data_IF_558255552857
#
_entry.id   IF_558255552857
#
_cell.length_a   1.000
_cell.length_b   1.000
_cell.length_c   1.000
_cell.angle_alpha   90.00
_cell.angle_beta   90.00
_cell.angle_gamma   90.00
#
_symmetry.space_group_name_H-M   'P 1'
#
loop_
_entity.id
_entity.type
_entity.pdbx_description
1 polymer ?
#
# COMPACT_ATOMS: atom_id res chain seq x y z
N UNK A 1 -26.73 55.87 55.45
CA UNK A 1 -25.23 55.98 56.65
C UNK A 1 -25.83 54.19 57.11
N UNK A 2 -24.36 53.91 56.87
CA UNK A 2 -23.53 52.69 57.64
C UNK A 2 -24.64 50.91 57.37
N UNK A 3 -24.18 50.20 57.70
CA UNK A 3 -22.57 49.67 57.40
C UNK A 3 -22.82 47.97 57.83
N UNK A 4 -22.24 47.13 57.10
CA UNK A 4 -21.52 46.11 57.11
C UNK A 4 -22.25 44.69 58.12
N UNK A 5 -22.65 43.43 57.68
CA UNK A 5 -21.73 42.76 58.44
C UNK A 5 -22.39 41.29 58.02
N UNK A 6 -21.95 40.11 56.46
CA UNK A 6 -21.10 39.25 56.63
C UNK A 6 -21.41 37.67 57.48
N UNK A 7 -21.66 36.76 57.03
CA UNK A 7 -20.60 35.41 56.69
C UNK A 7 -22.10 34.25 56.25
N UNK A 8 -21.15 34.05 55.04
CA UNK A 8 -20.45 32.21 54.59
C UNK A 8 -21.33 31.23 55.01
N UNK A 9 -21.00 30.50 53.92
CA UNK A 9 -20.00 29.71 53.00
C UNK A 9 -20.34 28.75 52.51
N UNK A 10 -20.51 28.55 51.49
CA UNK A 10 -20.45 26.92 50.82
C UNK A 10 -20.25 27.08 49.24
N UNK A 11 -18.85 27.56 49.02
CA UNK A 11 -18.47 27.14 47.32
C UNK A 11 -18.13 25.60 47.32
N UNK A 12 -19.07 24.90 46.64
CA UNK A 12 -18.41 23.70 46.24
C UNK A 12 -17.14 23.74 44.85
N UNK A 13 -16.27 23.73 45.35
CA UNK A 13 -15.16 22.93 44.60
C UNK A 13 -15.21 22.01 43.70
N UNK A 14 -15.48 21.74 42.79
CA UNK A 14 -15.18 20.61 41.72
C UNK A 14 -14.27 21.34 40.32
N UNK A 15 -13.05 21.37 40.66
CA UNK A 15 -12.11 20.99 39.67
C UNK A 15 -12.31 19.67 38.71
N UNK A 16 -12.05 19.90 37.33
CA UNK A 16 -11.00 18.96 36.82
C UNK A 16 -11.88 18.43 34.94
N UNK A 17 -11.16 19.40 33.97
CA UNK A 17 -11.16 18.25 33.17
C UNK A 17 -12.22 18.49 31.85
N UNK A 18 -12.72 19.93 31.23
CA UNK A 18 -12.77 19.79 29.78
C UNK A 18 -11.40 19.44 28.98
N UNK A 19 -11.87 18.34 28.00
CA UNK A 19 -10.85 17.91 27.00
C UNK A 19 -10.36 16.22 27.87
N UNK A 20 -11.34 15.31 27.38
CA UNK A 20 -11.31 14.10 26.71
C UNK A 20 -12.23 13.61 25.71
N UNK A 21 -12.29 13.99 24.96
CA UNK A 21 -13.29 13.49 24.06
C UNK A 21 -12.91 12.60 23.27
N UNK A 22 -12.60 11.42 24.02
CA UNK A 22 -12.06 10.05 23.54
C UNK A 22 -12.71 9.11 24.15
N UNK A 23 -14.55 8.80 23.72
CA UNK A 23 -15.08 7.79 24.38
C UNK A 23 -16.27 7.76 23.61
N UNK A 24 -16.13 7.37 22.22
CA UNK A 24 -17.33 7.14 21.03
C UNK A 24 -18.39 5.77 21.86
N UNK A 25 -18.96 6.06 23.18
CA UNK A 25 -20.12 5.35 23.36
C UNK A 25 -21.15 4.70 22.00
N UNK A 26 -20.33 3.46 21.07
CA UNK A 26 -21.00 3.00 20.45
C UNK A 26 -21.29 1.69 20.03
N UNK A 27 -22.37 1.29 21.29
CA UNK A 27 -22.80 -0.21 21.75
C UNK A 27 -23.61 -0.49 20.49
N UNK A 28 -23.28 -0.66 19.23
CA UNK A 28 -23.66 -0.85 18.02
C UNK A 28 -23.46 -1.78 17.31
N UNK A 29 -23.71 -3.07 16.68
CA UNK A 29 -23.14 -3.86 15.64
C UNK A 29 -22.08 -2.64 14.65
N UNK A 30 -20.72 -3.81 15.17
CA UNK A 30 -19.73 -2.72 13.56
C UNK A 30 -20.32 -3.52 12.46
N UNK A 31 -20.94 -2.34 12.13
CA UNK A 31 -21.20 -2.92 10.07
C UNK A 31 -19.93 -3.08 9.58
N UNK A 32 -19.05 -3.93 9.09
CA UNK A 32 -17.92 -3.97 8.31
C UNK A 32 -18.56 -4.19 6.73
N UNK A 33 -20.01 -4.83 6.48
CA UNK A 33 -20.60 -5.60 5.29
C UNK A 33 -20.57 -4.16 4.62
N UNK A 34 -21.19 -3.12 4.86
CA UNK A 34 -21.65 -2.23 4.02
C UNK A 34 -20.62 -0.93 3.95
N UNK A 35 -19.66 -1.37 3.55
CA UNK A 35 -19.12 0.86 3.27
C UNK A 35 -19.24 0.53 1.99
N UNK A 36 -19.91 1.95 1.69
CA UNK A 36 -19.46 2.92 0.61
C UNK A 36 -18.33 3.05 0.27
N UNK A 37 -17.63 3.52 -0.74
CA UNK A 37 -16.58 3.23 -1.44
C UNK A 37 -15.60 3.89 -0.57
N UNK A 38 -14.38 3.50 -0.46
CA UNK A 38 -13.73 4.50 0.55
C UNK A 38 -13.33 5.70 0.43
N UNK A 39 -13.65 6.54 1.60
CA UNK A 39 -13.51 8.39 1.48
C UNK A 39 -11.77 8.29 0.66
N UNK A 40 -12.16 9.57 0.46
CA UNK A 40 -11.06 10.24 -0.34
C UNK A 40 -9.63 10.88 0.59
N UNK A 41 -10.14 10.69 1.66
CA UNK A 41 -9.16 10.80 3.03
C UNK A 41 -8.53 9.87 3.69
N UNK A 42 -9.67 8.76 3.59
CA UNK A 42 -8.64 7.02 3.71
C UNK A 42 -7.92 6.99 2.38
N UNK A 43 -8.10 7.09 1.18
CA UNK A 43 -7.20 6.70 -0.13
C UNK A 43 -5.60 7.92 0.51
N UNK A 44 -6.15 9.59 0.76
CA UNK A 44 -4.87 10.09 0.71
C UNK A 44 -3.68 9.64 1.53
N UNK A 45 -4.59 8.89 2.56
CA UNK A 45 -3.69 8.24 4.16
C UNK A 45 -3.30 7.20 3.18
N UNK A 46 -3.70 6.44 2.63
CA UNK A 46 -2.85 5.01 2.32
C UNK A 46 -1.76 5.00 1.20
N UNK A 47 -2.26 5.83 0.43
CA UNK A 47 -0.90 6.86 -0.55
C UNK A 47 -0.03 7.28 0.49
N UNK A 48 -0.02 8.22 1.11
CA UNK A 48 1.40 8.69 2.20
C UNK A 48 1.92 7.73 2.55
N UNK A 49 1.47 6.76 3.16
CA UNK A 49 1.97 5.61 3.70
C UNK A 49 2.64 4.36 2.68
N UNK A 50 1.98 4.14 1.58
CA UNK A 50 2.87 3.55 0.54
C UNK A 50 3.92 4.18 -0.17
N UNK A 51 3.73 5.70 0.02
CA UNK A 51 4.91 6.64 -0.69
C UNK A 51 5.71 6.96 0.41
N UNK A 52 6.00 6.76 1.81
CA UNK A 52 7.13 6.68 2.43
C UNK A 52 7.87 5.60 2.57
N UNK A 53 8.09 4.87 2.19
CA UNK A 53 8.31 3.34 2.43
C UNK A 53 9.59 4.01 1.15
N UNK A 54 11.19 3.24 1.86
CA UNK A 54 11.78 3.07 0.35
C UNK A 54 11.00 1.66 -0.15
N UNK A 55 11.71 2.07 -1.84
CA UNK A 55 11.63 1.26 -2.72
C UNK A 55 12.94 -0.54 -2.72
N UNK A 56 12.37 -1.46 -2.94
CA UNK A 56 13.34 -2.49 -2.93
C UNK A 56 14.49 -1.84 -4.31
N UNK A 57 15.57 -2.11 -3.77
CA UNK A 57 17.13 -2.16 -4.83
C UNK A 57 16.71 -2.09 -6.24
N UNK A 58 16.49 -1.46 -6.92
CA UNK A 58 16.21 -1.90 -8.62
C UNK A 58 14.99 -1.63 -9.04
N UNK A 59 13.92 -1.42 -8.12
CA UNK A 59 12.61 -0.53 -8.33
C UNK A 59 12.56 0.73 -9.25
N UNK A 60 12.02 1.31 -10.00
CA UNK A 60 11.95 2.70 -10.44
C UNK A 60 11.04 3.34 -9.53
N UNK A 61 11.42 4.80 -9.67
CA UNK A 61 10.43 5.48 -8.86
C UNK A 61 9.62 6.59 -9.27
N UNK A 62 9.46 6.33 -10.58
CA UNK A 62 8.19 6.83 -11.66
C UNK A 62 7.08 5.50 -11.77
N UNK A 63 5.67 6.23 -11.67
CA UNK A 63 4.80 5.26 -11.30
C UNK A 63 4.38 4.19 -12.83
N UNK A 64 5.16 4.85 -13.73
CA UNK A 64 4.80 4.00 -15.15
C UNK A 64 5.80 2.70 -15.26
N UNK A 65 7.23 2.59 -15.44
CA UNK A 65 8.20 1.88 -14.94
C UNK A 65 7.90 0.69 -13.65
N UNK A 66 7.49 1.37 -12.65
CA UNK A 66 7.33 0.93 -11.49
C UNK A 66 6.52 -0.21 -11.85
N UNK A 67 5.24 0.18 -12.09
CA UNK A 67 4.23 -1.09 -12.48
C UNK A 67 4.67 -1.67 -13.37
N UNK A 68 5.09 -1.30 -14.44
CA UNK A 68 5.69 -2.74 -15.24
C UNK A 68 7.00 -3.80 -14.54
N UNK A 69 7.73 -3.03 -13.79
CA UNK A 69 8.40 -3.73 -12.86
C UNK A 69 7.71 -4.62 -12.10
N UNK A 70 6.17 -4.21 -11.06
CA UNK A 70 5.86 -5.31 -10.14
C UNK A 70 5.00 -6.46 -11.04
N UNK A 71 4.62 -5.61 -12.50
CA UNK A 71 3.76 -6.85 -13.30
C UNK A 71 4.72 -8.08 -13.41
N UNK A 72 6.06 -7.38 -13.89
CA UNK A 72 7.18 -8.48 -13.97
C UNK A 72 7.62 -9.59 -12.87
N UNK A 73 7.39 -8.83 -11.62
CA UNK A 73 7.84 -9.82 -10.28
C UNK A 73 6.96 -10.50 -9.79
N UNK A 74 5.78 -10.34 -10.19
CA UNK A 74 4.50 -10.95 -9.59
C UNK A 74 4.30 -12.09 -11.03
N UNK A 75 4.67 -11.82 -12.36
CA UNK A 75 4.45 -12.71 -13.29
C UNK A 75 5.76 -13.84 -12.99
N UNK A 76 6.55 -13.83 -12.52
CA UNK A 76 7.46 -14.75 -12.39
C UNK A 76 7.69 -15.37 -10.98
N UNK A 77 7.38 -14.36 -10.12
CA UNK A 77 6.63 -15.63 -8.94
C UNK A 77 5.40 -16.57 -9.33
N UNK A 78 4.26 -16.09 -9.93
CA UNK A 78 3.50 -16.93 -11.08
C UNK A 78 4.28 -18.32 -11.68
N UNK A 79 5.04 -17.80 -12.55
CA UNK A 79 6.07 -18.77 -13.65
C UNK A 79 6.21 -19.37 -12.71
N UNK A 80 7.23 -19.37 -11.56
CA UNK A 80 7.67 -20.31 -10.62
C UNK A 80 6.99 -21.15 -9.95
N UNK A 81 5.73 -20.85 -9.73
CA UNK A 81 4.81 -21.73 -8.87
C UNK A 81 4.12 -22.82 -10.24
N UNK A 82 4.36 -21.99 -11.55
CA UNK A 82 3.84 -23.06 -12.77
C UNK A 82 5.20 -24.34 -12.87
N UNK A 83 6.67 -23.43 -12.47
CA UNK A 83 7.69 -24.78 -12.81
C UNK A 83 7.17 -26.10 -11.31
N UNK A 84 6.50 -25.92 -10.74
CA UNK A 84 6.73 -27.02 -9.54
C UNK A 84 5.91 -28.15 -10.43
N UNK A 85 6.17 -29.39 -9.88
CA UNK A 85 5.50 -30.56 -10.48
C UNK A 85 4.18 -31.32 -9.39
N UNK A 86 4.56 -31.16 -8.03
CA UNK A 86 3.29 -31.26 -7.05
C UNK A 86 2.85 -30.08 -6.65
N UNK A 87 1.97 -29.26 -7.27
CA UNK A 87 1.40 -28.21 -6.59
C UNK A 87 0.09 -28.71 -5.56
N UNK A 88 0.78 -28.21 -4.54
CA UNK A 88 -0.96 -28.33 -3.74
C UNK A 88 -2.44 -27.65 -4.34
N UNK A 89 -3.47 -27.59 -3.76
CA UNK A 89 -4.53 -26.46 -3.94
C UNK A 89 -4.57 -24.80 -3.52
N UNK A 90 -3.49 -25.13 -2.74
CA UNK A 90 -3.09 -23.85 -2.23
C UNK A 90 -1.76 -22.91 -3.39
N UNK A 91 -0.83 -23.76 -4.07
CA UNK A 91 -0.51 -23.11 -5.15
C UNK A 91 -0.62 -22.94 -6.25
N UNK A 92 -1.73 -23.39 -6.76
CA UNK A 92 -2.87 -23.20 -7.48
C UNK A 92 -3.26 -21.66 -7.74
N UNK A 93 -3.86 -21.98 -6.36
CA UNK A 93 -4.53 -20.89 -5.79
C UNK A 93 -3.83 -19.34 -5.75
N UNK A 94 -2.67 -19.50 -5.28
CA UNK A 94 -1.67 -18.37 -5.51
C UNK A 94 -0.95 -18.13 -6.63
N UNK A 95 -0.89 -18.85 -7.47
CA UNK A 95 -0.26 -18.72 -8.76
C UNK A 95 -1.65 -17.96 -10.06
N UNK A 96 -2.99 -18.36 -9.38
CA UNK A 96 -3.96 -18.05 -10.26
C UNK A 96 -4.35 -16.57 -9.57
N UNK A 97 -3.78 -16.23 -8.09
CA UNK A 97 -4.42 -14.79 -7.35
C UNK A 97 -2.93 -13.76 -8.08
N UNK A 98 -1.68 -14.44 -8.48
CA UNK A 98 -0.86 -13.35 -8.48
C UNK A 98 -0.98 -13.45 -10.30
N UNK A 99 -1.34 -14.24 -11.05
CA UNK A 99 -2.09 -14.25 -12.23
C UNK A 99 -3.26 -12.63 -12.68
N UNK A 100 -3.78 -12.94 -11.56
CA UNK A 100 -4.95 -11.96 -11.93
C UNK A 100 -4.40 -10.53 -11.08
N UNK A 101 -3.30 -10.45 -10.21
CA UNK A 101 -2.98 -8.87 -10.15
C UNK A 101 -1.57 -8.58 -11.10
N UNK A 102 -0.94 -9.11 -11.89
CA UNK A 102 -0.24 -8.81 -12.99
C UNK A 102 -0.93 -8.92 -14.02
N UNK A 103 -2.44 -9.17 -14.21
CA UNK A 103 -3.55 -8.78 -15.17
C UNK A 103 -3.83 -7.14 -14.90
N UNK A 104 -4.07 -6.94 -13.64
CA UNK A 104 -3.81 -5.68 -12.92
C UNK A 104 -3.43 -4.76 -13.61
N UNK A 105 -2.37 -5.36 -13.21
CA UNK A 105 -0.74 -4.31 -13.83
C UNK A 105 -1.06 -3.94 -14.85
N UNK A 106 -1.30 -4.54 -16.17
CA UNK A 106 -0.92 -4.92 -17.23
C UNK A 106 -2.15 -4.10 -18.28
N UNK A 107 -3.47 -3.84 -17.61
CA UNK A 107 -4.44 -2.92 -17.95
C UNK A 107 -4.33 -1.50 -17.28
N UNK A 108 -3.36 -1.55 -16.36
CA UNK A 108 -3.57 -0.24 -15.74
C UNK A 108 -1.91 0.76 -17.09
N UNK A 109 -0.62 -0.36 -17.09
CA UNK A 109 -0.24 -0.09 -18.54
C UNK A 109 -0.88 0.43 -19.58
N UNK A 110 -1.76 -0.46 -20.37
CA UNK A 110 -2.30 -0.21 -21.27
C UNK A 110 -3.28 0.85 -21.08
N UNK A 111 -4.03 1.15 -20.64
CA UNK A 111 -4.88 2.38 -20.03
C UNK A 111 -4.05 3.28 -20.10
N UNK A 112 -2.38 3.74 -19.60
CA UNK A 112 -1.44 5.01 -19.73
C UNK A 112 -0.89 4.95 -20.49
N UNK A 113 -0.65 3.89 -21.40
CA UNK A 113 0.31 4.02 -22.95
C UNK A 113 0.21 5.29 -23.74
N UNK A 114 -1.08 5.61 -24.27
CA UNK A 114 -1.05 6.73 -24.66
C UNK A 114 -0.80 7.59 -24.48
N UNK A 115 -0.42 8.05 -22.84
CA UNK A 115 0.06 9.04 -21.86
C UNK A 115 1.78 9.23 -22.18
N UNK A 116 2.28 7.75 -22.61
CA UNK A 116 3.46 8.35 -22.02
C UNK A 116 4.71 8.85 -23.56
N UNK A 117 5.68 9.12 -22.96
CA UNK A 117 7.00 9.45 -23.35
C UNK A 117 7.71 8.35 -24.12
N UNK A 118 8.24 8.44 -25.25
CA UNK A 118 9.57 7.25 -25.44
C UNK A 118 10.37 6.58 -24.52
N UNK A 119 10.58 7.34 -24.22
CA UNK A 119 11.94 7.45 -23.19
C UNK A 119 11.09 6.59 -22.02
N UNK A 120 10.00 6.93 -21.12
CA UNK A 120 8.89 6.18 -20.62
C UNK A 120 8.59 4.74 -20.33
N UNK A 121 8.55 4.80 -21.66
CA UNK A 121 8.06 3.40 -22.10
C UNK A 121 9.16 2.49 -22.24
N UNK A 122 10.40 2.85 -22.86
CA UNK A 122 11.78 2.50 -23.06
C UNK A 122 12.35 1.91 -21.26
N UNK A 123 11.81 2.84 -20.51
CA UNK A 123 12.19 2.65 -18.84
C UNK A 123 11.76 1.80 -18.38
N UNK A 124 9.93 1.52 -19.09
CA UNK A 124 9.38 0.66 -18.80
C UNK A 124 9.97 -0.74 -18.55
N UNK A 125 10.03 -1.03 -20.14
CA UNK A 125 10.67 -2.26 -20.77
C UNK A 125 11.85 -2.78 -20.11
N UNK A 126 12.63 -1.87 -19.87
CA UNK A 126 13.80 -2.18 -19.05
C UNK A 126 13.95 -2.50 -18.05
N UNK A 127 12.98 -2.26 -16.69
CA UNK A 127 12.48 -2.33 -15.45
C UNK A 127 11.62 -3.68 -15.39
N UNK A 128 10.77 -4.09 -16.40
CA UNK A 128 10.32 -5.38 -16.49
C UNK A 128 11.13 -6.37 -16.86
N UNK A 129 12.33 -5.84 -17.95
CA UNK A 129 13.60 -6.80 -18.04
C UNK A 129 14.11 -7.03 -17.07
N UNK A 130 14.49 -6.59 -16.22
CA UNK A 130 15.41 -6.37 -15.01
C UNK A 130 14.46 -7.13 -14.23
N UNK A 131 13.26 -6.96 -13.80
CA UNK A 131 12.50 -7.60 -13.07
C UNK A 131 12.56 -9.33 -13.25
N UNK A 132 12.31 -9.62 -14.46
CA UNK A 132 12.09 -10.86 -15.07
C UNK A 132 13.76 -11.50 -15.16
N UNK A 133 14.67 -10.91 -14.77
CA UNK A 133 16.28 -11.48 -14.83
C UNK A 133 16.43 -11.83 -13.71
N UNK A 134 15.81 -11.29 -12.48
CA UNK A 134 15.75 -12.05 -11.44
C UNK A 134 15.17 -13.73 -10.99
N UNK A 135 14.45 -13.75 -11.43
CA UNK A 135 13.45 -14.87 -11.44
C UNK A 135 14.53 -16.28 -12.27
N UNK A 136 14.65 -15.76 -13.46
CA UNK A 136 15.71 -16.06 -14.71
C UNK A 136 16.77 -17.54 -13.92
N UNK A 137 17.26 -17.76 -12.98
CA UNK A 137 18.31 -18.41 -12.32
C UNK A 137 17.30 -19.36 -11.34
N UNK A 138 16.51 -19.02 -10.80
CA UNK A 138 15.20 -20.48 -10.23
C UNK A 138 14.43 -20.88 -11.36
N UNK A 139 13.98 -20.65 -12.45
CA UNK A 139 13.17 -21.07 -13.25
C UNK A 139 14.11 -21.62 -14.35
N UNK A 140 15.46 -21.49 -14.28
CA UNK A 140 16.49 -22.50 -15.07
C UNK A 140 17.22 -23.39 -14.00
N UNK A 141 16.40 -23.75 -12.86
CA UNK A 141 17.37 -24.44 -11.73
C UNK A 141 16.69 -25.87 -12.46
N UNK A 142 16.94 -27.10 -11.97
CA UNK A 142 16.73 -28.48 -12.03
C UNK A 142 16.25 -28.56 -10.52
N UNK A 143 16.71 -27.87 -9.60
CA UNK A 143 16.45 -28.13 -7.96
C UNK A 143 15.36 -27.70 -7.79
N UNK A 144 13.66 -28.68 -7.78
CA UNK A 144 12.27 -28.51 -7.97
C UNK A 144 12.59 -27.85 -6.24
N UNK A 145 13.42 -28.26 -5.53
CA UNK A 145 13.72 -28.13 -3.84
C UNK A 145 13.40 -26.64 -3.50
N UNK A 146 14.83 -26.08 -4.57
CA UNK A 146 14.94 -24.98 -4.21
C UNK A 146 13.80 -23.96 -4.93
N UNK A 147 13.41 -24.16 -6.08
CA UNK A 147 11.94 -23.54 -6.58
C UNK A 147 10.99 -23.61 -5.71
N UNK A 148 10.47 -24.84 -4.98
CA UNK A 148 9.34 -24.92 -4.40
C UNK A 148 9.25 -23.79 -2.87
N UNK A 149 11.05 -23.74 -1.82
CA UNK A 149 11.07 -23.00 -1.45
C UNK A 149 10.50 -21.85 -2.06
N UNK A 150 11.45 -21.24 -2.67
CA UNK A 150 11.21 -19.88 -3.87
C UNK A 150 9.74 -19.42 -3.43
N UNK A 151 8.96 -20.49 -4.17
CA UNK A 151 7.79 -19.97 -4.59
C UNK A 151 7.47 -19.87 -3.09
N UNK A 152 7.43 -20.39 -2.20
CA UNK A 152 6.80 -20.57 -0.67
C UNK A 152 7.39 -19.15 0.17
N UNK A 153 8.33 -18.97 -0.26
CA UNK A 153 8.63 -17.04 0.09
C UNK A 153 8.05 -16.31 -0.42
N UNK A 154 6.56 -15.78 0.62
CA UNK A 154 5.67 -15.36 -0.05
C UNK A 154 6.16 -13.66 -0.51
N UNK A 155 6.12 -13.77 -1.84
CA UNK A 155 6.38 -12.34 -3.03
C UNK A 155 4.84 -11.39 -2.50
N UNK A 156 5.00 -10.73 -1.42
CA UNK A 156 4.59 -9.26 -1.22
C UNK A 156 4.99 -8.13 -1.96
N UNK A 157 4.50 -7.56 -3.23
CA UNK A 157 4.67 -6.43 -3.43
C UNK A 157 4.40 -5.25 -2.40
N UNK A 158 5.61 -4.13 -2.60
CA UNK A 158 5.59 -2.98 -1.99
C UNK A 158 3.88 -2.24 -2.10
N UNK A 159 3.18 -1.80 -1.30
CA UNK A 159 1.71 -1.34 -1.42
C UNK A 159 1.98 -0.01 -2.50
N UNK A 160 2.83 0.53 -2.70
CA UNK A 160 3.20 1.68 -3.95
C UNK A 160 2.60 0.87 -5.20
N UNK A 161 2.89 -0.87 -5.04
CA UNK A 161 2.87 -1.38 -6.85
C UNK A 161 1.25 -0.72 -7.01
N UNK A 162 0.48 -1.11 -6.37
CA UNK A 162 -0.97 -1.22 -6.47
C UNK A 162 -1.52 0.14 -6.33
N UNK A 163 -1.03 1.39 -5.78
CA UNK A 163 -1.63 2.69 -5.81
C UNK A 163 -0.76 3.37 -7.05
N UNK A 164 0.31 3.14 -7.56
CA UNK A 164 1.08 3.50 -8.62
C UNK A 164 -0.11 2.76 -10.08
N UNK A 165 -0.17 1.81 -9.68
CA UNK A 165 -1.16 1.40 -10.99
C UNK A 165 -2.43 2.15 -11.01
N UNK A 166 -3.36 2.49 -9.82
CA UNK A 166 -4.60 3.38 -9.77
C UNK A 166 -4.07 4.57 -10.57
N UNK A 167 -3.04 5.46 -9.70
CA UNK A 167 -2.31 6.68 -10.39
C UNK A 167 -2.21 6.64 -11.57
N UNK A 168 -1.54 5.59 -12.45
CA UNK A 168 -1.30 5.88 -14.15
C UNK A 168 -2.93 5.46 -14.88
N UNK A 169 -3.31 4.30 -14.00
CA UNK A 169 -4.72 4.20 -15.07
C UNK A 169 -5.69 5.58 -14.75
N UNK A 170 -5.90 6.11 -14.00
CA UNK A 170 -6.89 7.23 -13.51
C UNK A 170 -6.04 9.01 -13.59
N UNK A 171 -5.18 8.72 -14.51
CA UNK A 171 -4.28 10.00 -15.33
C UNK A 171 -4.22 10.71 -13.57
N UNK A 172 -3.31 10.55 -12.33
CA UNK A 172 -2.93 11.15 -11.25
C UNK A 172 -1.92 11.70 -11.36
N UNK A 173 -2.10 12.64 -11.60
CA UNK A 173 -0.26 13.46 -11.51
C UNK A 173 -0.15 14.62 -10.71
N UNK A 174 -1.09 14.51 -10.00
CA UNK A 174 -0.90 15.12 -8.50
C UNK A 174 0.29 14.24 -7.74
N UNK A 175 1.40 15.15 -7.08
CA UNK A 175 1.51 14.31 -6.06
C UNK A 175 1.19 13.53 -5.02
N UNK A 176 1.83 13.07 -4.59
CA UNK A 176 1.56 11.63 -3.04
C UNK A 176 1.45 12.68 -2.06
N UNK A 177 0.53 12.68 -1.08
CA UNK A 177 0.77 12.90 0.08
C UNK A 177 1.93 12.74 1.03
N UNK A 178 2.51 13.30 1.93
CA UNK A 178 3.32 13.29 2.74
C UNK A 178 2.75 12.45 3.93
N UNK A 179 3.57 12.09 4.51
CA UNK A 179 2.69 11.55 6.45
C UNK A 179 2.50 13.23 6.94
N UNK A 180 3.61 13.74 7.03
CA UNK A 180 3.06 15.04 7.85
C UNK A 180 1.65 16.12 6.99
N UNK A 181 1.86 15.73 6.29
CA UNK A 181 0.01 16.02 5.14
C UNK A 181 -1.10 15.61 5.61
N UNK A 182 -1.19 14.25 5.96
CA UNK A 182 -2.23 13.02 6.75
C UNK A 182 -1.56 13.38 8.23
N UNK A 183 -0.60 14.00 8.97
CA UNK A 183 -1.14 13.74 10.54
C UNK A 183 -0.85 12.18 10.95
N UNK A 184 0.50 11.65 10.20
CA UNK A 184 1.11 10.75 10.85
C UNK A 184 2.66 10.72 10.71
N UNK A 185 2.98 12.23 11.32
CA UNK A 185 4.22 12.85 11.79
C UNK A 185 4.11 12.63 13.61
N UNK A 186 4.86 11.75 14.01
CA UNK A 186 4.93 11.25 15.49
C UNK A 186 5.12 12.66 15.97
N UNK A 187 4.56 13.30 17.01
CA UNK A 187 4.96 14.62 18.09
C UNK A 187 6.46 14.53 18.33
N UNK A 188 7.09 15.57 18.09
CA UNK A 188 8.34 15.33 18.75
C UNK A 188 8.81 15.39 20.09
N UNK A 189 9.92 14.28 20.25
CA UNK A 189 10.19 14.24 21.63
C UNK A 189 10.01 15.30 22.38
N UNK A 190 9.45 15.52 23.72
CA UNK A 190 9.45 16.32 24.74
C UNK A 190 11.09 16.19 25.08
N UNK A 191 11.58 17.27 25.04
CA UNK A 191 13.03 17.64 25.42
C UNK A 191 13.17 17.27 26.97
#
# INVERSE_FOLDING_TARGET
>A
MLKFSAAALAATLSLSAAAAAFAQSQDGPIVTGNRTAETAEALKVREAIAYSHTLPRGAPTQDYPLVAWCDALVTGHADLGDSLTNRSPEDTELVRLGRLEAQDFRSALAAAEPRQTAATKAAAQQAAAAAKAQWAPLLASEDEAARSQSFGLFYGLPGRCEHAARRIRNNITTPPATPAEVGLEAPAPAN
#
